data_IF_403685369388
#
_entry.id   IF_403685369388
#
_cell.length_a   1.000
_cell.length_b   1.000
_cell.length_c   1.000
_cell.angle_alpha   90.00
_cell.angle_beta   90.00
_cell.angle_gamma   90.00
#
_symmetry.space_group_name_H-M   'P 1'
#
loop_
_entity.id
_entity.type
_entity.pdbx_description
1 polymer ?
#
# COMPACT_ATOMS: atom_id res chain seq x y z
N UNK A 1 -18.63 -9.70 17.04
CA UNK A 1 -17.12 -9.44 16.44
C UNK A 1 -17.30 -10.32 15.11
N UNK A 2 -18.23 -9.70 14.19
CA UNK A 2 -18.29 -9.89 12.80
C UNK A 2 -16.19 -10.02 12.24
N UNK A 3 -16.02 -11.10 11.98
CA UNK A 3 -15.27 -11.62 11.71
C UNK A 3 -15.43 -11.00 9.93
N UNK A 4 -15.07 -10.37 9.27
CA UNK A 4 -14.81 -10.24 7.63
C UNK A 4 -13.95 -10.73 6.90
N UNK A 5 -13.84 -11.29 6.83
CA UNK A 5 -12.64 -12.55 5.62
C UNK A 5 -12.35 -11.04 5.24
N UNK A 6 -10.86 -11.42 5.73
CA UNK A 6 -9.94 -10.52 5.09
C UNK A 6 -9.47 -11.27 3.93
N UNK A 7 -9.96 -10.90 2.54
CA UNK A 7 -9.73 -11.11 1.11
C UNK A 7 -7.86 -10.54 1.08
N UNK A 8 -7.59 -11.93 0.67
CA UNK A 8 -5.93 -12.13 -0.09
C UNK A 8 -5.01 -10.91 -0.31
N UNK A 9 -5.84 -9.92 -1.12
CA UNK A 9 -5.83 -8.66 -1.47
C UNK A 9 -5.44 -7.42 0.00
N UNK A 10 -6.62 -7.70 0.56
CA UNK A 10 -6.83 -6.91 1.52
C UNK A 10 -5.56 -6.96 2.80
N UNK A 11 -5.49 -8.49 2.81
CA UNK A 11 -4.19 -8.80 3.76
C UNK A 11 -2.57 -8.22 3.01
N UNK A 12 -2.24 -8.08 1.70
CA UNK A 12 -1.59 -7.84 1.07
C UNK A 12 -0.82 -6.45 1.37
N UNK A 13 -2.51 -5.39 0.91
CA UNK A 13 -2.06 -4.30 1.59
C UNK A 13 -1.84 -3.73 2.91
N UNK A 14 -2.67 -4.15 3.94
CA UNK A 14 -2.06 -3.89 5.29
C UNK A 14 -0.64 -4.67 5.63
N UNK A 15 -0.55 -5.77 5.26
CA UNK A 15 1.18 -5.92 5.19
C UNK A 15 1.98 -4.87 4.95
N UNK A 16 1.82 -4.60 3.67
CA UNK A 16 2.60 -3.17 2.57
C UNK A 16 2.58 -1.52 3.91
N UNK A 17 1.44 -1.53 4.38
CA UNK A 17 1.33 -0.38 5.16
C UNK A 17 2.53 -0.24 6.06
N UNK A 18 2.78 1.02 6.26
CA UNK A 18 3.78 1.41 7.49
C UNK A 18 5.31 0.41 7.30
N UNK A 19 5.56 0.12 6.03
CA UNK A 19 6.87 -0.04 5.88
C UNK A 19 7.65 0.90 5.13
N UNK A 20 9.15 0.50 5.02
CA UNK A 20 9.74 1.51 4.65
C UNK A 20 10.11 1.48 3.07
N UNK A 21 10.16 2.57 2.66
CA UNK A 21 10.25 2.07 1.02
C UNK A 21 11.33 1.63 0.80
N UNK A 22 11.47 0.83 -0.24
CA UNK A 22 12.78 0.42 -0.99
C UNK A 22 13.49 1.08 -2.46
N UNK A 23 12.83 2.25 -2.54
CA UNK A 23 13.24 3.20 -3.08
C UNK A 23 13.96 4.18 -3.00
N UNK A 24 13.71 4.84 -1.75
CA UNK A 24 14.39 6.26 -1.35
C UNK A 24 14.25 6.09 0.05
N UNK A 25 15.08 6.16 0.54
CA UNK A 25 15.72 6.02 2.40
C UNK A 25 14.69 6.63 3.49
N UNK A 26 13.52 7.39 3.13
CA UNK A 26 13.32 8.43 4.03
C UNK A 26 11.68 8.68 3.86
N UNK A 27 11.50 7.76 3.00
CA UNK A 27 9.78 7.33 2.76
C UNK A 27 9.08 5.87 3.63
N UNK A 28 7.96 6.56 3.82
CA UNK A 28 7.05 5.18 4.21
C UNK A 28 5.99 4.50 3.38
N UNK A 29 5.66 3.56 2.97
CA UNK A 29 4.38 3.11 2.22
C UNK A 29 2.92 3.53 2.98
N UNK A 30 1.95 3.92 2.29
CA UNK A 30 0.37 4.63 2.53
C UNK A 30 -0.41 4.25 1.82
N UNK A 31 -1.41 3.92 1.71
CA UNK A 31 -2.70 3.86 0.82
C UNK A 31 -3.09 5.26 0.20
N UNK A 32 -2.93 4.78 -1.37
CA UNK A 32 -3.25 6.12 -1.90
C UNK A 32 -4.27 5.60 -3.42
N UNK A 33 -3.95 6.57 -4.50
CA UNK A 33 -4.30 6.14 -5.65
C UNK A 33 -3.16 6.45 -6.49
N UNK A 34 -2.93 5.81 -7.48
CA UNK A 34 -2.34 5.81 -9.05
C UNK A 34 -2.82 5.23 -9.70
N UNK A 35 -2.45 6.19 -10.62
CA UNK A 35 -3.55 5.87 -12.28
C UNK A 35 -4.67 5.62 -12.07
N UNK A 36 -5.37 6.12 -11.19
CA UNK A 36 -6.84 6.12 -10.70
C UNK A 36 -7.40 4.56 -10.24
N UNK A 37 -6.13 3.91 -9.55
CA UNK A 37 -6.48 2.74 -9.18
C UNK A 37 -5.73 2.93 -7.91
N UNK A 38 -6.79 2.15 -6.69
CA UNK A 38 -6.48 1.83 -5.54
C UNK A 38 -4.58 1.80 -5.21
N UNK A 39 -4.00 1.71 -4.57
CA UNK A 39 -2.68 1.69 -4.53
C UNK A 39 -1.77 1.78 -3.57
N UNK A 40 -0.62 0.95 -2.58
CA UNK A 40 0.01 1.48 -1.92
C UNK A 40 1.23 2.07 -2.41
N UNK A 41 1.49 3.05 -1.78
CA UNK A 41 2.39 3.90 -2.42
C UNK A 41 3.21 4.75 -1.13
N UNK A 42 4.41 4.96 -1.91
CA UNK A 42 5.78 5.75 -0.81
C UNK A 42 5.11 7.33 -0.81
N UNK A 43 5.01 7.71 0.25
CA UNK A 43 4.30 9.54 1.01
C UNK A 43 5.40 9.92 0.75
N UNK A 44 6.69 10.21 0.29
CA UNK A 44 7.67 10.93 0.15
C UNK A 44 8.29 10.84 -1.63
N UNK A 45 7.86 9.62 -2.29
CA UNK A 45 8.68 9.31 -3.75
C UNK A 45 7.74 9.26 -4.51
N UNK A 46 6.49 8.99 -3.86
CA UNK A 46 5.08 8.61 -4.91
C UNK A 46 5.51 7.35 -5.34
N UNK A 47 6.34 6.57 -5.22
CA UNK A 47 6.80 4.97 -5.99
C UNK A 47 5.57 3.81 -5.51
N UNK A 48 4.76 3.46 -6.65
CA UNK A 48 3.93 2.60 -6.23
C UNK A 48 4.88 1.19 -5.82
N UNK A 49 3.96 0.71 -4.92
CA UNK A 49 4.66 -0.84 -4.07
C UNK A 49 3.62 -1.66 -4.44
N UNK A 50 2.50 -1.27 -4.81
CA UNK A 50 1.33 -2.32 -5.19
C UNK A 50 0.32 -1.33 -5.63
N UNK A 51 -0.27 -2.17 -7.03
CA UNK A 51 -1.34 -1.58 -7.40
C UNK A 51 -2.60 -2.39 -7.48
N UNK A 52 -3.51 -2.10 -7.14
CA UNK A 52 -4.83 -2.77 -7.50
C UNK A 52 -5.82 -2.81 -8.47
N UNK A 53 -6.29 -3.61 -9.32
CA UNK A 53 -7.02 -3.77 -10.49
C UNK A 53 -8.50 -4.06 -10.46
#
# INVERSE_FOLDING_TARGET
>A
MSQALVTGRDALVEKLRSRDCQHCSNGTLVEGTYKDNDAVLCDECETPALQLW
#
